data_IF_764786456099
#
_entry.id   IF_764786456099
#
_cell.length_a   1.000
_cell.length_b   1.000
_cell.length_c   1.000
_cell.angle_alpha   90.00
_cell.angle_beta   90.00
_cell.angle_gamma   90.00
#
_symmetry.space_group_name_H-M   'P 1'
#
loop_
_entity.id
_entity.type
_entity.pdbx_description
1 polymer ?
#
# COMPACT_ATOMS: atom_id res chain seq x y z
N UNK A 1 -16.93 14.04 -24.79
CA UNK A 1 -16.20 14.31 -23.89
C UNK A 1 -15.04 13.63 -23.11
N UNK A 2 -13.80 13.96 -23.09
CA UNK A 2 -12.61 13.41 -22.52
C UNK A 2 -12.99 13.07 -21.32
N UNK A 3 -12.66 11.44 -20.32
CA UNK A 3 -12.97 11.54 -19.13
C UNK A 3 -12.00 13.15 -18.58
N UNK A 4 -12.82 13.20 -17.16
CA UNK A 4 -11.55 14.13 -16.40
C UNK A 4 -11.10 13.36 -15.17
N UNK A 5 -9.87 12.80 -16.20
CA UNK A 5 -9.43 11.61 -14.84
C UNK A 5 -8.52 12.74 -14.54
N UNK A 6 -8.42 13.18 -12.98
CA UNK A 6 -6.93 13.57 -11.88
C UNK A 6 -5.54 13.18 -12.32
N UNK A 7 -4.90 13.83 -12.34
CA UNK A 7 -3.83 13.72 -12.88
C UNK A 7 -2.36 14.37 -12.08
N UNK A 8 -1.58 13.47 -11.26
CA UNK A 8 -0.14 14.45 -10.69
C UNK A 8 0.62 14.70 -11.73
N UNK A 9 0.57 16.24 -11.69
CA UNK A 9 1.38 16.69 -12.67
C UNK A 9 2.43 17.98 -12.23
N UNK A 10 3.62 17.67 -12.35
CA UNK A 10 4.82 18.94 -12.42
C UNK A 10 5.55 19.38 -13.87
N UNK A 11 4.35 20.04 -13.50
CA UNK A 11 4.76 20.72 -15.40
C UNK A 11 4.40 19.81 -16.30
N UNK A 12 5.32 19.29 -17.48
CA UNK A 12 4.94 18.22 -18.46
C UNK A 12 5.29 16.77 -18.37
N UNK A 13 5.66 16.88 -16.79
CA UNK A 13 5.62 15.33 -16.05
C UNK A 13 4.41 15.19 -15.36
N UNK A 14 4.79 13.66 -14.96
CA UNK A 14 4.23 13.17 -14.12
C UNK A 14 4.95 13.02 -12.75
N UNK A 15 4.43 14.22 -11.78
CA UNK A 15 4.76 14.07 -10.22
C UNK A 15 5.22 12.53 -9.61
N UNK A 16 6.18 12.38 -9.34
CA UNK A 16 6.84 10.91 -8.92
C UNK A 16 6.55 11.28 -7.28
N UNK A 17 7.12 12.63 -6.82
CA UNK A 17 6.96 12.79 -5.37
C UNK A 17 5.63 12.63 -4.46
N UNK A 18 4.48 13.59 -5.73
CA UNK A 18 3.11 13.00 -5.20
C UNK A 18 2.48 11.54 -5.50
N UNK A 19 3.16 10.48 -6.64
CA UNK A 19 2.48 9.45 -6.78
C UNK A 19 2.92 8.60 -5.74
N UNK A 20 4.54 8.27 -5.34
CA UNK A 20 4.90 7.36 -4.35
C UNK A 20 5.15 8.20 -2.94
N UNK A 21 4.57 6.97 -2.25
CA UNK A 21 5.01 6.96 -0.44
C UNK A 21 6.51 6.74 0.05
N UNK A 22 6.75 6.10 -1.15
CA UNK A 22 8.21 5.11 -0.79
C UNK A 22 8.74 4.11 -1.86
N UNK A 23 9.86 3.98 -2.41
CA UNK A 23 10.25 3.01 -3.19
C UNK A 23 11.75 2.25 -2.52
N UNK A 24 12.01 1.35 -3.31
CA UNK A 24 13.20 0.34 -3.30
C UNK A 24 13.56 0.28 -1.60
N UNK A 25 14.81 0.73 -1.11
CA UNK A 25 15.13 0.90 0.13
C UNK A 25 14.36 1.45 1.17
N UNK A 26 13.74 2.45 0.64
CA UNK A 26 12.82 3.27 1.48
C UNK A 26 11.05 2.78 1.71
N UNK A 27 11.00 1.48 1.07
CA UNK A 27 10.06 0.54 1.69
C UNK A 27 10.15 0.02 3.40
N UNK A 28 8.86 0.40 3.83
CA UNK A 28 9.26 -0.46 5.23
C UNK A 28 8.90 -1.65 5.28
N UNK A 29 9.61 -2.92 6.08
CA UNK A 29 8.86 -4.15 5.67
C UNK A 29 7.71 -4.24 6.91
N UNK A 30 7.51 -3.20 7.65
CA UNK A 30 6.27 -3.20 8.80
C UNK A 30 6.01 -2.45 8.54
N UNK A 31 5.43 -2.10 7.34
CA UNK A 31 4.29 -0.79 6.41
C UNK A 31 3.34 -2.76 6.34
N UNK A 32 1.83 -2.97 6.72
CA UNK A 32 1.31 -3.74 6.28
C UNK A 32 0.77 -3.51 4.97
N UNK A 33 0.61 -4.87 3.78
CA UNK A 33 0.12 -4.98 2.51
C UNK A 33 -1.13 -3.55 2.36
N UNK A 34 -1.15 -3.20 0.96
CA UNK A 34 -2.42 -2.09 1.16
C UNK A 34 -2.53 -2.39 -0.81
N UNK A 35 -3.80 -1.61 -0.69
CA UNK A 35 -3.79 -0.71 -2.17
C UNK A 35 -2.90 -0.69 -2.67
N UNK A 36 -2.28 -0.44 -4.06
CA UNK A 36 -1.41 0.25 -4.54
C UNK A 36 0.78 0.08 -4.26
N UNK A 37 0.21 -1.33 -3.48
CA UNK A 37 1.84 -1.97 -3.27
C UNK A 37 2.19 -2.46 -4.53
N UNK A 38 3.51 -2.22 -4.75
CA UNK A 38 4.21 -3.12 -6.15
C UNK A 38 5.04 -3.80 -5.61
N UNK A 39 5.05 -5.24 -5.82
CA UNK A 39 5.35 -6.25 -6.14
C UNK A 39 6.40 -6.65 -7.21
N UNK A 40 7.51 -7.55 -6.59
CA UNK A 40 8.69 -8.18 -7.82
C UNK A 40 8.85 -9.42 -6.94
N UNK A 41 9.40 -10.50 -7.64
CA UNK A 41 9.79 -11.50 -7.43
C UNK A 41 8.87 -12.84 -7.66
N UNK A 42 7.70 -12.18 -8.50
CA UNK A 42 6.51 -13.54 -8.45
C UNK A 42 6.38 -14.24 -9.89
N UNK A 43 6.62 -15.61 -9.72
CA UNK A 43 6.34 -16.77 -10.60
C UNK A 43 5.45 -16.79 -10.85
N UNK A 44 4.70 -16.25 -11.97
CA UNK A 44 3.50 -15.76 -12.37
C UNK A 44 3.20 -16.30 -13.83
N UNK A 45 2.19 -16.19 -14.39
CA UNK A 45 1.69 -17.09 -15.79
C UNK A 45 1.40 -15.76 -16.54
N UNK A 46 1.85 -15.91 -17.82
CA UNK A 46 1.56 -14.57 -18.69
C UNK A 46 0.39 -15.18 -19.66
N UNK A 47 0.13 -13.66 -20.17
CA UNK A 47 -0.64 -14.04 -21.68
C UNK A 47 -0.03 -14.95 -22.35
N UNK A 48 0.91 -15.69 -22.82
CA UNK A 48 1.23 -16.16 -23.61
C UNK A 48 0.86 -17.65 -22.79
N UNK A 49 0.55 -18.19 -20.86
CA UNK A 49 0.61 -19.10 -20.24
C UNK A 49 2.07 -19.59 -20.21
N UNK A 50 2.99 -18.82 -20.53
CA UNK A 50 4.73 -18.90 -19.50
C UNK A 50 4.45 -18.21 -18.20
N UNK A 51 4.96 -18.92 -17.41
CA UNK A 51 5.11 -18.58 -15.77
C UNK A 51 7.08 -17.88 -16.01
N UNK A 52 6.64 -17.05 -15.63
CA UNK A 52 7.96 -16.03 -15.61
C UNK A 52 7.90 -15.20 -14.33
N UNK A 53 9.17 -14.71 -14.13
CA UNK A 53 8.86 -13.57 -13.25
C UNK A 53 8.54 -12.45 -13.42
N UNK A 54 7.39 -11.72 -12.71
CA UNK A 54 6.50 -9.90 -13.06
C UNK A 54 6.46 -9.49 -11.67
N UNK A 55 6.02 -8.20 -12.32
CA UNK A 55 5.84 -6.96 -11.17
C UNK A 55 4.30 -7.13 -11.36
N UNK A 56 3.74 -6.79 -10.37
CA UNK A 56 2.42 -6.12 -10.03
C UNK A 56 2.16 -5.31 -9.46
N UNK A 57 0.93 -4.95 -9.42
CA UNK A 57 0.61 -3.63 -8.28
C UNK A 57 -0.75 -4.31 -7.39
N UNK A 58 -0.81 -4.57 -6.66
CA UNK A 58 -2.32 -4.58 -5.68
C UNK A 58 -3.39 -3.23 -6.12
N UNK A 59 -4.24 -4.19 -6.49
CA UNK A 59 -5.52 -3.48 -6.69
C UNK A 59 -6.91 -3.88 -5.50
N UNK A 60 -6.36 -4.83 -4.71
CA UNK A 60 -7.84 -5.17 -4.05
C UNK A 60 -7.56 -4.07 -2.88
N UNK A 61 -9.19 -3.79 -2.32
CA UNK A 61 -9.12 -2.72 -0.80
C UNK A 61 -8.29 -3.63 0.44
N UNK A 62 -8.19 -2.53 1.71
CA UNK A 62 -7.08 -3.69 2.22
C UNK A 62 -8.35 -4.21 3.25
N UNK A 63 -9.87 -3.89 3.52
CA UNK A 63 -10.96 -4.28 4.27
C UNK A 63 -10.81 -6.01 3.42
N UNK A 64 -10.86 -5.94 1.93
CA UNK A 64 -11.08 -7.29 1.98
C UNK A 64 -10.03 -8.32 2.00
N UNK A 65 -8.51 -7.87 1.94
CA UNK A 65 -7.07 -8.49 2.30
C UNK A 65 -7.15 -8.66 3.46
N UNK A 66 -7.41 -8.79 4.03
CA UNK A 66 -7.47 -9.70 5.81
C UNK A 66 -8.98 -9.56 6.51
N UNK A 67 -9.06 -10.89 7.10
CA UNK A 67 -10.47 -11.05 7.91
C UNK A 67 -10.44 -11.02 9.09
N UNK A 68 -9.27 -10.52 9.95
CA UNK A 68 -9.11 -10.43 11.49
C UNK A 68 -7.83 -9.25 11.52
N UNK A 69 -7.43 -8.82 10.19
CA UNK A 69 -7.05 -7.37 9.97
C UNK A 69 -5.68 -7.82 10.30
N UNK A 70 -4.63 -8.63 10.40
CA UNK A 70 -3.61 -9.28 10.29
C UNK A 70 -3.56 -10.13 9.35
N UNK A 71 -3.96 -11.47 9.19
CA UNK A 71 -3.77 -12.28 8.18
C UNK A 71 -3.93 -12.03 6.48
N UNK A 72 -3.60 -12.27 5.92
CA UNK A 72 -4.34 -12.11 4.19
C UNK A 72 -4.70 -13.06 3.79
N UNK A 73 -5.95 -12.34 3.47
CA UNK A 73 -7.20 -13.65 2.71
C UNK A 73 -6.38 -13.84 1.63
N UNK A 74 -7.10 -15.16 1.01
CA UNK A 74 -6.60 -16.05 -0.63
C UNK A 74 -7.41 -15.09 -1.76
N UNK A 75 -6.60 -15.22 -2.32
CA UNK A 75 -7.33 -14.34 -3.99
C UNK A 75 -7.02 -12.58 -3.74
N UNK A 76 -6.48 -12.17 -3.52
CA UNK A 76 -5.19 -10.49 -3.71
C UNK A 76 -5.60 -10.36 -5.35
N UNK A 77 -6.14 -9.69 -5.50
CA UNK A 77 -6.55 -8.88 -7.02
C UNK A 77 -5.00 -7.86 -7.14
N UNK A 78 -4.38 -8.12 -8.16
CA UNK A 78 -3.76 -7.58 -8.83
C UNK A 78 -3.33 -7.52 -10.40
N UNK A 79 -2.45 -5.91 -10.27
CA UNK A 79 -2.54 -5.82 -12.21
C UNK A 79 -1.23 -6.16 -12.43
N UNK A 80 -0.10 -6.88 -13.88
CA UNK A 80 0.76 -6.63 -14.14
C UNK A 80 1.16 -5.67 -14.57
N UNK A 81 2.37 -5.12 -13.82
CA UNK A 81 3.63 -4.37 -14.33
C UNK A 81 4.38 -4.62 -15.33
N UNK A 82 4.61 -3.92 -16.46
CA UNK A 82 4.88 -3.85 -17.62
C UNK A 82 5.67 -3.11 -17.81
N UNK A 83 6.95 -2.68 -18.66
CA UNK A 83 8.05 -1.91 -19.49
C UNK A 83 6.52 -0.92 -20.23
N UNK A 84 6.76 0.17 -20.16
CA UNK A 84 6.29 1.29 -21.09
C UNK A 84 7.02 2.51 -21.45
N UNK A 85 6.67 3.17 -22.40
CA UNK A 85 7.39 4.74 -22.76
C UNK A 85 6.76 5.53 -21.81
N UNK A 86 7.94 6.18 -21.30
CA UNK A 86 7.10 7.60 -20.53
C UNK A 86 5.54 8.11 -20.85
N UNK A 87 5.17 8.29 -19.83
CA UNK A 87 3.28 8.88 -20.56
C UNK A 87 3.69 10.21 -20.24
N UNK A 88 3.06 11.06 -21.50
CA UNK A 88 3.24 12.41 -20.76
C UNK A 88 1.38 12.89 -20.18
N UNK A 89 1.45 13.92 -19.22
CA UNK A 89 -0.07 14.25 -18.98
C UNK A 89 -1.15 13.71 -19.89
N UNK A 90 -0.56 14.71 -21.08
CA UNK A 90 -1.86 14.34 -22.30
C UNK A 90 -2.35 13.06 -22.46
N UNK A 91 -1.38 11.93 -21.81
CA UNK A 91 -2.23 10.37 -22.09
C UNK A 91 -2.83 10.09 -21.08
N UNK A 92 -2.53 10.73 -20.27
CA UNK A 92 -3.47 10.22 -18.97
C UNK A 92 -4.73 10.36 -19.07
N UNK A 93 -5.49 11.40 -20.05
CA UNK A 93 -6.80 11.22 -19.94
C UNK A 93 -7.44 10.25 -21.29
N UNK A 94 -6.35 9.58 -21.66
CA UNK A 94 -6.37 8.62 -23.15
C UNK A 94 -6.73 7.10 -22.52
N UNK A 95 -5.96 6.59 -22.01
CA UNK A 95 -5.25 5.58 -21.91
C UNK A 95 -5.63 4.53 -20.45
N UNK A 96 -6.72 4.85 -19.85
CA UNK A 96 -7.20 4.18 -18.72
C UNK A 96 -6.96 2.70 -18.47
N UNK A 97 -6.76 2.21 -19.27
CA UNK A 97 -6.48 0.71 -18.62
C UNK A 97 -5.25 0.55 -18.44
N UNK A 98 -4.08 1.75 -18.67
CA UNK A 98 -2.88 1.64 -18.05
C UNK A 98 -2.77 2.61 -16.72
N UNK A 99 -2.09 2.44 -15.75
CA UNK A 99 -1.98 2.98 -14.45
C UNK A 99 -0.52 3.36 -14.86
N UNK A 100 -0.07 4.78 -15.35
CA UNK A 100 1.67 5.38 -15.32
C UNK A 100 2.25 4.88 -13.77
N UNK A 101 3.35 4.08 -13.76
CA UNK A 101 4.33 4.45 -12.62
C UNK A 101 5.68 4.94 -13.15
N UNK A 102 5.95 5.79 -13.11
CA UNK A 102 7.43 6.69 -13.87
C UNK A 102 8.45 6.30 -12.87
N UNK A 103 9.32 6.23 -13.23
CA UNK A 103 10.60 6.07 -12.33
C UNK A 103 10.47 4.87 -11.50
N UNK A 104 9.60 3.76 -10.92
CA UNK A 104 9.04 2.53 -9.94
C UNK A 104 10.60 2.12 -9.66
N UNK A 105 11.80 1.78 -10.53
CA UNK A 105 12.60 1.29 -10.09
C UNK A 105 14.09 1.92 -9.89
N UNK A 106 13.88 3.42 -9.93
CA UNK A 106 14.62 4.29 -10.44
C UNK A 106 15.38 4.54 -11.91
N UNK A 107 15.24 5.72 -12.75
CA UNK A 107 16.37 6.28 -13.72
C UNK A 107 16.96 7.10 -13.81
N UNK A 108 18.40 6.92 -13.54
CA UNK A 108 19.23 8.11 -14.49
C UNK A 108 18.56 8.45 -16.04
N UNK A 109 17.87 7.34 -16.63
CA UNK A 109 17.48 7.37 -18.14
C UNK A 109 16.35 7.52 -18.14
N UNK A 110 15.46 8.80 -18.67
CA UNK A 110 13.77 9.33 -19.31
C UNK A 110 13.56 8.15 -20.45
N UNK A 111 14.07 7.28 -20.43
CA UNK A 111 13.85 6.75 -21.75
C UNK A 111 12.86 5.17 -21.80
N UNK A 112 12.95 4.90 -20.05
CA UNK A 112 11.83 3.46 -19.91
C UNK A 112 11.06 3.96 -18.64
N UNK A 113 9.56 3.29 -18.60
CA UNK A 113 8.86 3.70 -17.59
C UNK A 113 8.30 2.43 -17.55
N UNK A 114 7.35 2.64 -16.29
CA UNK A 114 6.66 1.45 -16.03
C UNK A 114 4.98 1.84 -16.78
N UNK A 115 3.99 1.61 -16.46
CA UNK A 115 2.49 1.11 -16.11
C UNK A 115 2.02 -0.22 -16.12
N UNK A 116 0.66 -0.67 -14.89
CA UNK A 116 0.01 -1.39 -14.75
C UNK A 116 -1.02 -1.77 -15.47
N UNK A 117 -0.97 -2.88 -16.09
CA UNK A 117 -2.08 -2.94 -16.99
C UNK A 117 -3.36 -3.40 -16.25
N UNK A 118 -4.37 -2.94 -16.53
CA UNK A 118 -5.44 -3.47 -16.31
C UNK A 118 -5.95 -4.38 -16.96
N UNK A 119 -5.71 -4.76 -17.95
CA UNK A 119 -6.14 -6.28 -18.65
C UNK A 119 -5.46 -7.54 -18.79
N UNK A 120 -4.17 -7.17 -18.04
CA UNK A 120 -3.50 -8.37 -17.22
C UNK A 120 -3.41 -8.32 -15.78
N UNK A 121 -4.83 -9.05 -14.88
CA UNK A 121 -4.80 -9.43 -13.90
C UNK A 121 -4.87 -10.71 -13.21
N UNK A 122 -3.71 -10.56 -12.05
CA UNK A 122 -3.95 -11.93 -11.49
C UNK A 122 -4.40 -12.00 -10.22
N UNK A 123 -4.57 -13.09 -9.69
CA UNK A 123 -4.93 -13.34 -8.06
C UNK A 123 -3.87 -14.37 -7.14
N UNK A 124 -3.51 -13.35 -6.36
CA UNK A 124 -2.11 -14.00 -5.19
C UNK A 124 -2.71 -14.29 -4.28
N UNK A 125 -2.02 -15.59 -3.78
CA UNK A 125 -1.76 -16.66 -2.35
C UNK A 125 -1.14 -15.62 -1.42
N UNK A 126 -1.97 -15.96 -0.84
CA UNK A 126 -0.73 -15.37 1.08
C UNK A 126 0.95 -15.16 0.71
N UNK A 127 0.78 -16.50 0.29
CA UNK A 127 2.23 -16.91 0.23
C UNK A 127 3.07 -16.39 -1.03
N UNK A 128 2.58 -15.64 -2.38
CA UNK A 128 2.88 -14.95 -3.21
C UNK A 128 3.47 -13.46 -2.65
N UNK A 129 2.15 -13.36 -1.60
CA UNK A 129 2.97 -11.43 -1.55
C UNK A 129 3.65 -11.74 -0.36
N UNK A 130 3.42 -12.85 0.49
CA UNK A 130 4.32 -12.94 1.47
C UNK A 130 5.84 -13.00 1.10
N UNK A 131 6.30 -13.46 0.39
CA UNK A 131 7.65 -13.82 -0.51
C UNK A 131 7.54 -13.10 -1.48
N UNK A 132 7.16 -12.36 -2.18
CA UNK A 132 7.38 -11.03 -3.23
C UNK A 132 8.58 -10.04 -2.22
N UNK A 133 9.13 -9.52 -3.03
CA UNK A 133 9.45 -8.29 -2.69
C UNK A 133 8.97 -6.79 -3.13
N UNK A 134 8.49 -5.80 -1.54
CA UNK A 134 7.99 -4.78 -2.33
C UNK A 134 8.55 -3.78 -2.40
N UNK A 135 8.43 -3.29 -3.97
CA UNK A 135 9.53 -2.61 -3.97
C UNK A 135 9.19 -0.58 -3.88
N UNK A 136 7.72 -0.65 -3.80
CA UNK A 136 7.17 0.94 -3.76
C UNK A 136 5.71 0.74 -2.93
N UNK A 137 5.68 1.59 -2.55
CA UNK A 137 4.46 2.11 -1.84
C UNK A 137 3.63 3.28 -2.87
N UNK A 138 2.95 3.22 -2.82
CA UNK A 138 1.89 4.34 -3.87
C UNK A 138 1.45 5.19 -2.42
N UNK A 139 1.37 6.68 -3.11
CA UNK A 139 1.26 7.84 -1.39
C UNK A 139 -0.50 7.53 -1.27
N UNK A 140 -0.78 8.07 -0.52
CA UNK A 140 -2.50 7.81 -0.42
C UNK A 140 -3.09 9.01 -1.78
N UNK A 141 -3.04 10.19 -2.46
CA UNK A 141 -2.58 10.59 -3.56
C UNK A 141 -2.59 9.83 -5.08
N UNK A 142 -1.87 8.91 -4.56
CA UNK A 142 -1.06 7.97 -5.94
C UNK A 142 -2.42 6.64 -5.90
N UNK A 143 -2.74 6.38 -4.52
CA UNK A 143 -4.33 4.94 -4.36
C UNK A 143 -5.23 5.82 -4.71
N UNK A 144 -5.32 6.93 -4.56
CA UNK A 144 -6.50 7.06 -5.14
C UNK A 144 -6.50 7.72 -6.40
N UNK A 145 -5.66 7.99 -6.91
CA UNK A 145 -5.73 7.74 -8.47
C UNK A 145 -5.35 6.79 -9.34
N UNK A 146 -4.96 5.61 -8.52
CA UNK A 146 -4.80 4.33 -9.15
C UNK A 146 -6.69 3.74 -9.35
N UNK A 147 -7.21 3.67 -7.86
CA UNK A 147 -8.55 3.45 -7.93
C UNK A 147 -9.69 4.89 -8.75
N UNK A 148 -9.65 5.89 -9.01
CA UNK A 148 -9.94 6.34 -9.72
C UNK A 148 -10.11 6.32 -11.17
N UNK A 149 -8.65 5.51 -11.71
CA UNK A 149 -8.45 5.09 -12.67
C UNK A 149 -8.86 3.75 -12.90
N UNK A 150 -8.83 2.60 -12.10
CA UNK A 150 -9.58 1.38 -12.13
C UNK A 150 -10.92 1.52 -12.05
N UNK A 151 -11.67 2.38 -11.52
CA UNK A 151 -13.15 2.66 -11.48
C UNK A 151 -13.49 2.92 -13.02
N UNK A 152 -12.81 3.64 -13.53
CA UNK A 152 -13.20 4.45 -14.85
C UNK A 152 -12.93 3.22 -15.85
N UNK A 153 -11.97 2.26 -15.53
CA UNK A 153 -11.54 1.36 -16.80
C UNK A 153 -12.44 0.66 -16.46
N UNK A 154 -13.22 0.60 -15.43
CA UNK A 154 -14.23 -0.68 -15.32
C UNK A 154 -15.28 -0.40 -15.62
N UNK A 155 -16.08 0.40 -15.21
CA UNK A 155 -17.45 0.91 -15.36
C UNK A 155 -17.63 2.39 -15.71
N UNK A 156 -16.91 3.28 -16.56
CA UNK A 156 -16.64 4.61 -17.74
C UNK A 156 -16.87 5.53 -16.33
N UNK A 157 -17.34 5.56 -15.05
CA UNK A 157 -17.60 6.37 -14.43
C UNK A 157 -16.16 7.03 -14.11
N UNK A 158 -16.61 8.27 -13.57
CA UNK A 158 -15.13 9.25 -13.21
C UNK A 158 -15.68 9.49 -11.57
N UNK A 159 -15.03 8.67 -10.74
CA UNK A 159 -14.95 9.11 -9.43
C UNK A 159 -13.78 9.82 -8.59
N UNK A 160 -14.49 11.10 -8.01
CA UNK A 160 -13.43 12.67 -7.68
C UNK A 160 -12.32 11.58 -6.89
N UNK A 161 -11.21 12.06 -6.67
CA UNK A 161 -10.38 11.56 -5.75
C UNK A 161 -10.68 11.81 -4.45
N UNK A 162 -11.13 13.51 -4.05
CA UNK A 162 -11.92 13.45 -2.61
C UNK A 162 -12.51 12.97 -2.00
N UNK A 163 -13.61 11.85 -2.77
CA UNK A 163 -14.22 10.94 -2.60
C UNK A 163 -14.04 9.31 -2.14
N UNK A 164 -13.05 9.20 -3.09
CA UNK A 164 -12.23 8.13 -2.49
C UNK A 164 -11.00 8.20 -1.16
N UNK A 165 -10.76 9.35 -1.20
CA UNK A 165 -9.87 10.20 0.24
C UNK A 165 -11.18 10.04 1.49
N UNK A 166 -12.03 10.14 1.40
CA UNK A 166 -13.06 10.09 2.54
C UNK A 166 -13.17 8.25 2.58
N UNK A 167 -12.93 7.67 2.29
CA UNK A 167 -13.39 5.91 2.33
C UNK A 167 -12.01 5.26 2.97
N UNK A 168 -10.83 6.03 2.10
CA UNK A 168 -9.55 4.88 2.44
C UNK A 168 -8.83 5.71 3.73
N UNK A 169 -8.59 6.97 3.69
CA UNK A 169 -8.03 7.46 4.88
C UNK A 169 -8.15 6.86 6.01
N UNK A 170 -9.52 6.23 6.68
CA UNK A 170 -9.01 5.89 7.80
C UNK A 170 -7.75 4.29 8.10
N UNK A 171 -8.23 3.86 6.80
CA UNK A 171 -7.26 2.90 6.67
C UNK A 171 -5.70 3.03 6.30
N UNK A 172 -5.26 4.08 5.55
CA UNK A 172 -4.61 4.82 5.69
C UNK A 172 -3.33 5.02 7.06
N UNK A 173 -4.51 5.61 7.68
CA UNK A 173 -4.35 6.13 8.96
C UNK A 173 -4.02 4.68 10.20
N UNK A 174 -4.74 3.92 9.91
CA UNK A 174 -4.36 2.55 10.71
C UNK A 174 -3.31 1.90 10.37
N UNK A 175 -2.74 2.17 9.34
CA UNK A 175 -1.64 1.30 8.58
C UNK A 175 -0.37 2.16 8.98
N UNK A 176 0.01 3.23 8.71
CA UNK A 176 0.82 4.39 9.59
C UNK A 176 0.62 3.74 11.17
N UNK A 177 0.10 3.76 12.00
CA UNK A 177 -0.04 3.38 13.27
C UNK A 177 0.32 2.03 13.62
N UNK A 178 -0.22 1.22 12.52
CA UNK A 178 0.36 -0.30 12.68
C UNK A 178 2.15 -0.38 12.35
N UNK A 179 2.68 0.66 11.39
CA UNK A 179 4.07 0.65 10.79
C UNK A 179 4.63 1.24 12.18
N UNK A 180 4.06 2.59 12.92
CA UNK A 180 5.05 3.31 13.79
C UNK A 180 5.12 2.11 14.92
N UNK A 181 4.07 1.45 15.56
CA UNK A 181 3.71 0.44 16.37
C UNK A 181 4.94 -1.14 15.70
N UNK A 182 4.95 -1.25 14.80
CA UNK A 182 5.81 -3.05 14.43
C UNK A 182 7.02 -2.23 14.66
N UNK A 183 7.54 -0.88 13.76
CA UNK A 183 9.34 -0.71 14.02
C UNK A 183 9.41 -0.59 15.46
N UNK A 184 8.72 0.85 15.87
CA UNK A 184 9.11 1.04 17.45
C UNK A 184 9.59 -0.77 18.19
N UNK A 185 9.03 -1.77 17.68
CA UNK A 185 8.99 -2.83 18.68
C UNK A 185 9.89 -4.26 18.23
N UNK A 186 9.56 -4.37 16.80
CA UNK A 186 10.99 -4.69 16.10
C UNK A 186 12.68 -4.10 15.67
N UNK A 187 11.98 -2.68 15.96
CA UNK A 187 13.32 -2.18 16.02
C UNK A 187 13.74 -1.79 14.38
N UNK A 188 14.91 -1.32 14.09
CA UNK A 188 15.79 -1.37 12.52
C UNK A 188 16.43 -2.86 12.37
N UNK A 189 16.20 -3.25 11.74
CA UNK A 189 17.16 -4.75 10.97
C UNK A 189 18.38 -4.00 11.28
N UNK A 190 19.24 -4.68 12.05
CA UNK A 190 20.90 -4.62 12.13
C UNK A 190 21.53 -5.31 11.35
N UNK A 191 23.10 -5.48 10.68
CA UNK A 191 23.40 -6.44 9.96
C UNK A 191 23.36 -8.00 10.22
N UNK A 192 23.50 -7.93 11.57
CA UNK A 192 23.46 -8.80 12.37
C UNK A 192 21.98 -9.82 12.12
N UNK A 193 21.25 -9.08 12.43
CA UNK A 193 19.58 -10.06 12.70
C UNK A 193 19.14 -11.16 11.43
N UNK A 194 18.90 -11.82 11.63
CA UNK A 194 18.25 -12.65 10.84
C UNK A 194 17.39 -12.21 10.04
N UNK A 195 16.97 -11.94 8.93
CA UNK A 195 15.26 -11.91 8.17
C UNK A 195 14.42 -12.29 8.49
N UNK A 196 14.52 -13.88 8.54
CA UNK A 196 13.27 -14.38 9.68
C UNK A 196 12.61 -14.48 10.74
N UNK A 197 13.83 -13.82 11.26
CA UNK A 197 13.63 -13.68 12.84
C UNK A 197 12.53 -12.06 13.45
N UNK A 198 13.57 -11.09 12.30
CA UNK A 198 12.85 -9.82 12.14
C UNK A 198 11.80 -9.98 11.24
N UNK A 199 11.32 -10.49 10.73
CA UNK A 199 9.55 -11.20 10.10
C UNK A 199 8.67 -11.34 11.05
N UNK A 200 9.43 -12.66 11.95
CA UNK A 200 8.45 -12.81 13.19
C UNK A 200 7.90 -11.57 14.14
N UNK A 201 8.81 -11.21 14.52
CA UNK A 201 8.96 -9.56 15.19
C UNK A 201 8.19 -8.44 14.66
N UNK A 202 7.70 -8.52 13.58
CA UNK A 202 7.21 -7.95 13.07
C UNK A 202 5.25 -8.43 13.20
N UNK A 203 5.45 -9.37 12.38
CA UNK A 203 4.39 -10.59 12.78
C UNK A 203 3.51 -10.43 14.13
N UNK A 204 4.41 -10.83 14.82
CA UNK A 204 3.93 -10.66 16.29
C UNK A 204 3.66 -8.78 16.90
N UNK A 205 4.08 -8.30 16.51
CA UNK A 205 4.35 -6.64 17.14
C UNK A 205 2.60 -6.12 16.53
N UNK A 206 2.79 -6.43 15.00
CA UNK A 206 1.35 -6.01 14.04
C UNK A 206 0.27 -7.15 15.01
N UNK A 207 0.12 -8.16 15.24
CA UNK A 207 -1.29 -8.80 16.30
C UNK A 207 -1.34 -8.16 17.32
N UNK A 208 -0.06 -7.61 18.09
CA UNK A 208 -0.21 -7.03 19.47
C UNK A 208 -0.94 -5.34 19.16
N UNK A 209 -0.37 -4.94 18.07
CA UNK A 209 -1.22 -3.82 17.15
C UNK A 209 -2.47 -3.81 17.12
N UNK A 210 -3.18 -4.92 16.63
CA UNK A 210 -4.33 -5.54 16.57
C UNK A 210 -5.37 -5.64 17.40
N UNK A 211 -4.61 -6.65 18.92
CA UNK A 211 -5.52 -6.10 19.62
C UNK A 211 -5.69 -4.86 20.39
N UNK A 212 -4.43 -3.93 20.29
CA UNK A 212 -4.52 -2.92 20.96
C UNK A 212 -5.44 -1.69 20.23
N UNK A 213 -5.64 -1.74 18.90
CA UNK A 213 -6.64 -0.88 18.30
C UNK A 213 -8.05 -1.35 18.23
N UNK A 214 -7.66 -2.54 18.43
CA UNK A 214 -9.73 -3.33 18.70
C UNK A 214 -10.19 -3.19 20.00
N UNK A 215 -9.16 -2.85 21.24
CA UNK A 215 -9.78 -2.61 22.56
C UNK A 215 -10.97 -1.56 22.32
N UNK A 216 -12.31 -1.96 23.15
CA UNK A 216 -13.41 -0.71 23.56
C UNK A 216 -12.47 0.11 24.32
N UNK A 217 -12.70 1.55 23.83
CA UNK A 217 -13.23 2.97 24.27
C UNK A 217 -14.25 2.91 25.11
N UNK A 218 -15.53 2.34 25.02
CA UNK A 218 -16.51 2.46 25.71
C UNK A 218 -17.06 1.22 25.41
N UNK A 219 -18.36 0.95 25.51
CA UNK A 219 -19.52 -0.33 25.50
C UNK A 219 -19.66 -0.66 23.94
N UNK A 220 -19.81 0.41 23.26
CA UNK A 220 -19.47 0.41 21.66
C UNK A 220 -18.50 0.67 20.63
N UNK A 221 -17.85 1.44 21.29
CA UNK A 221 -16.58 2.09 19.91
C UNK A 221 -15.13 1.77 20.73
N UNK A 222 -14.63 0.69 19.64
CA UNK A 222 -13.24 0.30 19.30
C UNK A 222 -12.28 2.01 19.29
N UNK A 223 -11.00 1.76 19.69
CA UNK A 223 -10.16 2.95 19.04
C UNK A 223 -10.18 2.95 17.59
N UNK A 224 -10.02 1.85 16.75
CA UNK A 224 -10.05 1.83 15.23
C UNK A 224 -11.43 2.67 14.92
N UNK A 225 -12.39 2.57 15.40
CA UNK A 225 -13.70 3.33 15.21
C UNK A 225 -13.07 4.81 14.93
N UNK A 226 -12.73 5.03 15.91
CA UNK A 226 -12.18 6.89 15.96
C UNK A 226 -11.25 7.04 14.91
N UNK A 227 -10.53 6.35 14.46
CA UNK A 227 -9.91 6.83 13.04
C UNK A 227 -10.83 7.06 11.70
N UNK A 228 -11.88 6.78 11.71
CA UNK A 228 -13.12 7.52 10.68
C UNK A 228 -13.04 8.81 11.35
N UNK A 229 -12.88 9.14 12.45
CA UNK A 229 -13.00 10.60 12.38
C UNK A 229 -12.11 11.81 12.35
N UNK A 230 -11.38 12.46 11.76
CA UNK A 230 -10.48 13.28 11.26
C UNK A 230 -9.97 14.00 12.65
N UNK A 231 -10.99 14.47 13.25
CA UNK A 231 -10.50 15.22 14.68
C UNK A 231 -9.84 14.16 15.91
N UNK A 232 -10.31 12.96 15.99
CA UNK A 232 -10.20 12.38 16.69
C UNK A 232 -8.43 11.18 16.27
N UNK A 233 -7.86 11.53 15.31
CA UNK A 233 -6.82 10.38 14.91
C UNK A 233 -5.45 11.21 15.80
N UNK A 234 -5.21 12.36 15.99
CA UNK A 234 -4.32 12.87 16.80
C UNK A 234 -4.42 12.34 17.80
N UNK A 235 -5.93 11.82 18.62
CA UNK A 235 -5.47 11.52 20.01
C UNK A 235 -5.19 10.15 20.10
N UNK A 236 -5.95 9.83 19.13
CA UNK A 236 -5.58 8.05 18.85
C UNK A 236 -3.81 7.80 19.03
N UNK A 237 -3.45 8.97 17.53
CA UNK A 237 -1.51 8.51 17.82
C UNK A 237 -0.90 8.81 18.92
N UNK A 238 -1.46 9.92 19.99
CA UNK A 238 -0.76 10.26 21.48
C UNK A 238 -1.10 8.71 22.24
N UNK A 239 -2.49 8.22 22.14
CA UNK A 239 -2.52 6.91 23.07
C UNK A 239 -1.55 6.14 22.92
N UNK A 240 -1.88 5.42 21.29
CA UNK A 240 -0.81 4.73 20.72
C UNK A 240 0.80 5.18 21.36
N UNK A 241 1.07 6.15 21.31
CA UNK A 241 2.86 6.64 22.05
C UNK A 241 2.58 6.31 23.28
N UNK A 242 1.59 6.65 24.27
CA UNK A 242 1.96 6.33 25.65
C UNK A 242 2.11 4.76 25.79
N UNK A 243 0.88 3.96 25.06
CA UNK A 243 1.13 2.52 24.92
C UNK A 243 2.72 1.91 25.11
N UNK A 244 3.31 2.41 23.90
CA UNK A 244 4.45 2.01 23.42
C UNK A 244 5.26 2.40 24.64
N UNK A 245 5.31 3.39 25.09
CA UNK A 245 6.27 4.07 26.21
C UNK A 245 6.23 2.65 27.40
N UNK A 246 4.79 2.53 28.03
CA UNK A 246 4.50 1.66 29.65
C UNK A 246 4.91 0.27 28.88
N UNK A 247 5.09 0.34 27.71
CA UNK A 247 5.38 -1.34 27.38
C UNK A 247 7.26 -1.39 27.59
N UNK A 248 7.43 0.02 27.28
CA UNK A 248 9.14 -0.14 27.52
C UNK A 248 9.64 -0.11 28.66
N UNK A 249 8.71 0.51 29.38
CA UNK A 249 9.07 0.37 31.55
C UNK A 249 8.61 -0.92 31.50
N UNK A 250 7.76 -1.49 31.34
CA UNK A 250 7.72 -2.92 32.02
C UNK A 250 8.68 -3.74 31.23
N UNK A 251 9.43 -3.54 30.32
CA UNK A 251 9.87 -4.25 29.37
C UNK A 251 11.66 -4.13 30.78
N UNK A 252 11.86 -2.93 30.71
CA UNK A 252 13.42 -2.61 31.83
C UNK A 252 13.23 -3.03 33.12
N UNK A 253 12.16 -3.24 33.45
CA UNK A 253 11.75 -3.58 35.42
C UNK A 253 11.86 -4.94 35.62
N UNK A 254 11.83 -5.73 34.25
CA UNK A 254 12.12 -7.17 34.41
C UNK A 254 13.13 -7.85 34.11
#
# INVERSE_FOLDING_TARGET
MKPNLECPTAGDAIDQSALYLARGDEVSPARPYLTGDVLSGLMLPGPDGETRERVVIILQHPCSMRSDGVHLTWRILAAEVCEHTPFKPSQWSGNYHFMPLPGLFGSESNSVSHAADFDNLHLLSPADVENAERVANLSQYGVNLLMQRYAHYSTRIVVPTFQLQQVTEPFFEEADLNQDWCEEIAGFPDDYVNPQEYRQAIDSASVEYMDWIREKIDSKRRRQDLLKDAQSRSTIRQEMRRALRARRSNATSK
#
